data_IF_563002445378
#
_entry.id   IF_563002445378
#
_cell.length_a   1.000
_cell.length_b   1.000
_cell.length_c   1.000
_cell.angle_alpha   90.00
_cell.angle_beta   90.00
_cell.angle_gamma   90.00
#
_symmetry.space_group_name_H-M   'P 1'
#
loop_
_entity.id
_entity.type
_entity.pdbx_description
1 polymer ?
#
# COMPACT_ATOMS: atom_id res chain seq x y z
N UNK A 1 16.31 -22.31 17.33
CA UNK A 1 15.28 -20.65 17.10
C UNK A 1 15.10 -20.43 16.12
N UNK A 2 16.24 -19.81 15.02
CA UNK A 2 15.63 -19.49 13.81
C UNK A 2 14.72 -19.42 13.00
N UNK A 3 14.40 -21.01 13.09
CA UNK A 3 13.17 -21.59 11.98
C UNK A 3 11.63 -20.88 12.72
N UNK A 4 12.07 -20.86 14.35
CA UNK A 4 10.36 -20.55 14.87
C UNK A 4 10.79 -18.67 14.38
N UNK A 5 11.71 -18.49 14.12
CA UNK A 5 11.23 -16.69 13.97
C UNK A 5 10.93 -16.36 12.37
N UNK A 6 11.21 -17.66 11.51
CA UNK A 6 10.88 -17.01 10.01
C UNK A 6 9.70 -17.72 10.17
N UNK A 7 8.74 -18.54 10.96
CA UNK A 7 7.85 -18.55 10.70
C UNK A 7 6.59 -17.70 11.51
N UNK A 8 7.28 -17.26 12.31
CA UNK A 8 6.46 -15.63 12.62
C UNK A 8 6.53 -14.34 12.12
N UNK A 9 7.59 -14.04 10.95
CA UNK A 9 7.74 -13.60 10.14
C UNK A 9 6.79 -13.78 9.11
N UNK A 10 6.06 -14.81 8.80
CA UNK A 10 5.30 -15.46 8.01
C UNK A 10 3.74 -14.52 7.83
N UNK A 11 3.47 -13.99 9.49
CA UNK A 11 2.25 -13.66 9.69
C UNK A 11 1.97 -12.53 9.16
N UNK A 12 0.28 -12.67 8.19
CA UNK A 12 0.30 -11.02 7.66
C UNK A 12 0.52 -9.81 8.97
N UNK A 13 -0.15 -10.17 10.07
CA UNK A 13 -0.02 -8.92 11.39
C UNK A 13 1.06 -9.03 11.61
N UNK A 14 2.22 -9.32 11.92
CA UNK A 14 3.40 -9.21 11.82
C UNK A 14 4.69 -8.01 11.01
N UNK A 15 3.92 -8.80 9.91
CA UNK A 15 4.64 -7.48 8.55
C UNK A 15 4.11 -6.01 8.77
N UNK A 16 2.67 -6.18 9.08
CA UNK A 16 1.95 -4.87 9.29
C UNK A 16 2.16 -4.39 10.14
N UNK A 17 2.27 -4.56 11.32
CA UNK A 17 2.63 -4.20 12.84
C UNK A 17 4.02 -4.06 12.36
N UNK A 18 5.08 -4.34 11.97
CA UNK A 18 6.51 -3.71 11.80
C UNK A 18 6.59 -2.88 10.98
N UNK A 19 5.81 -3.14 9.76
CA UNK A 19 5.78 -1.62 8.74
C UNK A 19 4.99 -0.54 9.11
N UNK A 20 3.67 -0.55 10.08
CA UNK A 20 3.90 0.48 10.81
C UNK A 20 4.36 1.00 12.00
N UNK A 21 5.46 0.16 12.30
CA UNK A 21 6.17 0.35 13.27
C UNK A 21 7.20 1.23 12.76
N UNK A 22 7.77 0.40 11.38
CA UNK A 22 9.14 1.29 10.71
C UNK A 22 8.05 2.74 10.03
N UNK A 23 6.89 2.81 9.53
CA UNK A 23 6.16 4.67 9.21
C UNK A 23 6.29 5.24 10.52
N UNK A 24 5.90 5.00 11.53
CA UNK A 24 5.94 5.67 12.57
C UNK A 24 7.34 6.22 12.99
N UNK A 25 8.39 5.11 12.85
CA UNK A 25 9.79 5.87 12.96
C UNK A 25 9.87 6.77 12.59
N UNK A 26 9.75 6.08 10.99
CA UNK A 26 10.12 7.04 10.08
C UNK A 26 9.59 8.97 9.97
N UNK A 27 8.87 8.98 10.27
CA UNK A 27 7.19 10.01 10.92
C UNK A 27 7.89 10.83 12.07
N UNK A 28 7.91 10.24 12.87
CA UNK A 28 8.59 10.49 14.45
C UNK A 28 9.75 10.79 14.66
N UNK A 29 10.71 9.78 13.34
CA UNK A 29 12.18 9.96 13.99
C UNK A 29 12.88 11.51 12.89
N UNK A 30 12.08 11.88 12.09
CA UNK A 30 12.50 12.92 11.67
C UNK A 30 11.89 13.78 12.00
N UNK A 31 11.19 13.83 13.35
CA UNK A 31 10.57 14.93 14.17
C UNK A 31 11.27 15.30 15.34
N UNK A 32 12.34 14.64 15.56
CA UNK A 32 12.63 14.39 17.16
C UNK A 32 14.00 15.58 16.96
N UNK A 33 13.85 16.73 15.61
CA UNK A 33 14.64 18.08 15.87
C UNK A 33 13.48 18.55 15.78
N UNK A 34 12.47 18.85 15.81
CA UNK A 34 11.62 19.98 15.92
C UNK A 34 10.54 19.75 17.34
N UNK A 35 10.09 21.00 17.85
CA UNK A 35 9.33 20.96 18.80
C UNK A 35 7.78 20.44 18.03
N UNK A 36 7.05 19.27 17.83
CA UNK A 36 6.45 18.84 17.21
C UNK A 36 4.85 19.19 18.15
N UNK A 37 3.98 20.02 17.04
CA UNK A 37 2.40 19.76 18.19
C UNK A 37 2.23 18.33 18.76
N UNK A 38 1.43 18.18 19.53
CA UNK A 38 0.83 16.63 19.90
C UNK A 38 -0.38 16.42 18.97
N UNK A 39 -0.76 17.42 18.39
CA UNK A 39 -1.87 17.33 17.35
C UNK A 39 -1.01 16.46 16.16
N UNK A 40 -0.24 16.76 15.86
CA UNK A 40 0.71 15.67 14.21
C UNK A 40 1.13 14.64 14.81
N UNK A 41 1.78 14.76 16.38
CA UNK A 41 1.90 12.78 16.63
C UNK A 41 0.91 12.32 16.77
N UNK A 42 0.06 12.55 16.65
CA UNK A 42 -1.76 11.93 17.25
C UNK A 42 -1.81 11.42 15.68
N UNK A 43 -1.74 12.17 14.72
CA UNK A 43 -2.01 12.09 13.17
C UNK A 43 -1.16 11.19 13.04
N UNK A 44 -0.03 11.24 13.15
CA UNK A 44 0.60 10.08 12.45
C UNK A 44 1.08 8.90 13.16
N UNK A 45 0.35 9.10 13.99
CA UNK A 45 -0.02 7.38 14.74
C UNK A 45 -1.48 7.03 14.60
N UNK A 46 -2.52 7.93 14.94
CA UNK A 46 -3.75 7.24 13.95
C UNK A 46 -3.48 6.83 12.70
N UNK A 47 -2.79 7.53 11.59
CA UNK A 47 -2.96 7.14 10.44
C UNK A 47 -2.22 5.47 10.50
N UNK A 48 -0.75 5.53 10.59
CA UNK A 48 0.47 4.31 11.06
C UNK A 48 -0.75 3.06 11.53
N UNK A 49 -1.37 3.77 12.58
CA UNK A 49 -2.26 2.48 13.63
C UNK A 49 -3.63 2.01 12.83
N UNK A 50 -3.85 2.53 11.44
CA UNK A 50 -4.87 1.64 9.97
C UNK A 50 -4.28 1.20 9.38
N UNK A 51 -2.88 0.89 9.38
CA UNK A 51 -2.13 -0.16 8.55
C UNK A 51 -2.35 -1.50 8.17
N UNK A 52 -2.56 -1.75 9.77
CA UNK A 52 -2.99 -3.34 10.02
C UNK A 52 -4.35 -3.22 9.33
N UNK A 53 -5.44 -2.99 9.38
CA UNK A 53 -6.55 -2.85 8.20
C UNK A 53 -6.66 -2.97 6.65
N UNK A 54 -5.47 -2.46 6.01
CA UNK A 54 -5.19 -2.61 4.68
C UNK A 54 -5.54 -3.39 3.67
N UNK A 55 -5.39 -4.52 4.27
CA UNK A 55 -5.62 -6.07 4.06
C UNK A 55 -7.18 -5.78 3.52
N UNK A 56 -8.03 -5.54 4.46
CA UNK A 56 -9.29 -6.00 4.17
C UNK A 56 -10.31 -4.75 3.46
N UNK A 57 -9.87 -3.25 3.99
CA UNK A 57 -10.60 -2.21 3.90
C UNK A 57 -9.37 -1.66 2.98
N UNK A 58 -8.88 -1.39 2.29
CA UNK A 58 -7.52 -0.98 1.29
C UNK A 58 -8.42 0.57 0.69
N UNK A 59 -9.23 0.90 0.49
CA UNK A 59 -9.90 1.46 0.45
C UNK A 59 -10.66 2.35 1.09
N UNK A 60 -11.25 1.55 2.32
CA UNK A 60 -11.19 2.69 3.61
C UNK A 60 -10.54 3.61 4.20
N UNK A 61 -9.36 2.60 4.59
CA UNK A 61 -8.04 3.21 5.16
C UNK A 61 -7.26 3.95 4.19
N UNK A 62 -7.10 4.39 2.89
CA UNK A 62 -6.69 5.08 2.01
C UNK A 62 -7.79 6.56 1.99
N UNK A 63 -9.09 6.42 2.24
CA UNK A 63 -10.12 7.22 2.65
C UNK A 63 -9.76 8.37 3.99
N UNK A 64 -9.43 7.36 4.87
CA UNK A 64 -9.36 7.80 6.28
C UNK A 64 -7.93 8.66 6.08
N UNK A 65 -6.38 7.68 5.98
CA UNK A 65 -5.61 8.28 5.25
C UNK A 65 -5.38 9.41 4.62
N UNK A 66 -6.38 9.83 3.33
CA UNK A 66 -6.41 10.89 2.97
C UNK A 66 -6.79 12.23 3.83
N UNK A 67 -8.35 11.60 4.91
CA UNK A 67 -8.49 12.69 5.41
C UNK A 67 -7.83 13.54 6.78
N UNK A 68 -7.22 12.88 7.22
CA UNK A 68 -6.00 12.87 8.12
C UNK A 68 -4.83 13.82 7.32
N UNK A 69 -4.11 13.63 6.30
CA UNK A 69 -3.35 14.45 5.30
C UNK A 69 -3.94 15.71 5.41
N UNK A 70 -5.36 15.76 4.79
CA UNK A 70 -5.77 16.90 4.06
C UNK A 70 -6.13 17.95 5.57
N UNK A 71 -6.65 17.24 6.91
CA UNK A 71 -6.68 17.84 7.91
C UNK A 71 -5.43 18.65 8.13
N UNK A 72 -4.19 17.69 8.42
CA UNK A 72 -2.75 18.06 8.66
C UNK A 72 -2.59 19.08 7.84
N UNK A 73 -2.95 19.65 6.21
CA UNK A 73 -2.08 20.41 5.62
C UNK A 73 -3.11 21.84 5.85
N UNK A 74 -4.36 21.53 6.55
CA UNK A 74 -5.07 22.52 6.81
C UNK A 74 -4.58 23.49 8.16
N UNK A 75 -3.70 22.29 8.84
CA UNK A 75 -3.05 22.87 10.13
C UNK A 75 -1.68 23.40 9.27
N UNK A 76 -1.62 23.40 8.46
CA UNK A 76 -0.19 24.45 8.15
C UNK A 76 1.20 23.38 8.14
N UNK A 77 0.45 22.26 8.74
CA UNK A 77 1.50 21.04 8.79
C UNK A 77 1.61 20.12 7.73
N UNK A 78 2.76 20.37 6.49
CA UNK A 78 2.98 20.01 5.47
C UNK A 78 3.21 18.23 5.14
N UNK A 79 3.80 18.36 6.56
CA UNK A 79 4.54 16.49 6.23
C UNK A 79 4.08 15.24 7.13
N UNK A 80 2.94 15.59 7.86
CA UNK A 80 2.07 14.94 9.17
C UNK A 80 1.86 13.17 8.52
N UNK A 81 1.38 12.64 7.13
CA UNK A 81 1.09 11.54 6.83
C UNK A 81 1.60 11.37 5.48
N UNK A 82 2.52 11.44 4.63
CA UNK A 82 2.66 11.07 3.11
C UNK A 82 3.20 9.71 3.40
N UNK A 83 4.15 9.12 4.15
CA UNK A 83 4.53 7.75 4.28
C UNK A 83 3.50 6.93 4.22
N UNK A 84 2.82 6.90 5.47
CA UNK A 84 0.99 6.19 5.17
C UNK A 84 0.20 6.16 4.41
N UNK A 85 0.12 7.88 3.48
CA UNK A 85 -0.93 7.39 2.65
C UNK A 85 0.03 6.84 1.16
N UNK A 86 1.15 7.32 0.80
CA UNK A 86 1.67 5.68 -0.19
C UNK A 86 1.44 4.05 0.19
N UNK A 87 1.91 4.32 1.56
CA UNK A 87 1.34 2.60 1.62
C UNK A 87 0.01 2.01 1.43
N UNK A 88 -0.96 3.21 2.10
CA UNK A 88 -2.49 2.94 1.63
C UNK A 88 -2.95 3.02 -0.03
N UNK A 89 -2.17 4.05 -0.73
CA UNK A 89 -2.41 3.83 -2.20
C UNK A 89 -1.31 2.38 -2.75
N UNK A 90 -0.43 2.14 -2.19
CA UNK A 90 0.17 0.77 -2.53
C UNK A 90 -0.64 -0.40 -2.55
N UNK A 91 -1.60 -0.22 -1.02
CA UNK A 91 -2.42 -1.25 -0.34
C UNK A 91 -3.50 -1.39 -1.77
N UNK A 92 -4.34 -0.28 -2.14
CA UNK A 92 -5.25 0.03 -3.29
C UNK A 92 -5.09 -0.81 -4.58
N UNK A 93 -3.61 -0.66 -5.10
CA UNK A 93 -3.20 -1.38 -5.62
C UNK A 93 -2.77 -2.56 -6.04
N UNK A 94 -2.34 -3.22 -4.58
CA UNK A 94 -2.48 -4.27 -4.61
C UNK A 94 -3.75 -5.57 -4.12
N UNK A 95 -4.65 -4.67 -3.49
CA UNK A 95 -5.88 -5.47 -2.89
C UNK A 95 -7.00 -5.46 -3.51
N UNK A 96 -6.96 -4.43 -4.70
CA UNK A 96 -8.19 -4.22 -5.13
C UNK A 96 -8.31 -4.76 -6.71
N UNK A 97 -9.37 -4.44 -7.75
CA UNK A 97 -9.32 -4.43 -8.96
C UNK A 97 -9.31 -3.51 -9.35
N UNK A 98 -8.79 -3.79 -11.02
CA UNK A 98 -7.60 -2.77 -11.74
C UNK A 98 -8.59 -1.73 -11.90
N UNK A 99 -9.97 -0.95 -11.97
CA UNK A 99 -10.78 -0.54 -12.26
C UNK A 99 -10.67 0.77 -10.90
N UNK A 100 -10.82 0.03 -9.75
CA UNK A 100 -10.91 0.29 -8.27
C UNK A 100 -9.24 1.04 -7.99
N UNK A 101 -8.42 0.32 -8.24
CA UNK A 101 -7.35 1.16 -8.31
C UNK A 101 -6.99 2.70 -9.08
N UNK A 102 -7.31 2.36 -10.60
CA UNK A 102 -7.45 3.65 -11.46
C UNK A 102 -8.28 4.46 -11.00
N UNK A 103 -9.58 4.70 -10.35
CA UNK A 103 -10.46 5.65 -10.19
C UNK A 103 -9.38 6.03 -9.04
N UNK A 104 -9.08 5.28 -7.70
CA UNK A 104 -8.59 5.84 -6.58
C UNK A 104 -7.42 6.39 -7.05
N UNK A 105 -6.35 5.97 -8.33
CA UNK A 105 -4.93 7.02 -8.55
C UNK A 105 -5.40 8.14 -8.77
N UNK A 106 -6.31 8.12 -10.23
CA UNK A 106 -7.29 9.68 -10.22
C UNK A 106 -7.82 10.72 -9.33
N UNK A 107 -8.41 9.77 -8.02
CA UNK A 107 -9.30 10.82 -6.96
C UNK A 107 -8.16 11.35 -6.08
N UNK A 108 -6.93 10.60 -5.86
CA UNK A 108 -6.08 11.17 -4.95
C UNK A 108 -5.21 12.11 -5.39
N UNK A 109 -4.79 12.11 -6.96
CA UNK A 109 -4.04 13.06 -7.79
C UNK A 109 -4.87 14.30 -8.11
N UNK A 110 -6.19 14.49 -8.11
CA UNK A 110 -7.27 15.32 -7.97
C UNK A 110 -7.43 16.15 -6.90
N UNK A 111 -7.48 15.16 -5.84
CA UNK A 111 -7.71 16.12 -4.69
C UNK A 111 -6.31 16.50 -4.17
N UNK A 112 -5.47 15.71 -4.15
CA UNK A 112 -3.87 15.91 -3.66
C UNK A 112 -3.39 17.41 -4.26
N UNK A 113 -3.61 17.51 -5.87
CA UNK A 113 -3.41 18.58 -6.41
C UNK A 113 -4.34 19.79 -5.89
N UNK A 114 -5.74 19.81 -5.60
CA UNK A 114 -6.95 20.49 -5.25
C UNK A 114 -6.13 21.46 -3.93
N UNK A 115 -6.17 20.35 -2.99
CA UNK A 115 -5.38 20.60 -1.52
C UNK A 115 -4.20 21.25 -1.56
N UNK A 116 -3.25 21.38 -2.13
CA UNK A 116 -2.04 22.30 -1.79
C UNK A 116 -1.97 23.34 -2.86
N UNK A 117 -2.86 23.34 -4.13
CA UNK A 117 -3.46 24.56 -4.48
C UNK A 117 -4.12 25.73 -3.84
N UNK A 118 -4.51 25.10 -2.71
CA UNK A 118 -5.67 25.85 -2.22
C UNK A 118 -4.88 26.23 -0.63
N UNK A 119 -3.57 25.39 -0.25
CA UNK A 119 -3.00 25.75 0.98
C UNK A 119 -1.81 26.87 0.78
N UNK A 120 -1.21 26.13 -0.68
CA UNK A 120 0.14 26.81 -0.47
C UNK A 120 -0.05 27.70 -2.17
N UNK A 121 -1.03 27.70 -3.09
CA UNK A 121 -0.60 28.97 -4.06
C UNK A 121 -0.84 27.61 -5.52
N UNK A 122 -1.13 28.01 -6.38
CA UNK A 122 -0.53 27.26 -7.74
C UNK A 122 0.68 26.83 -7.62
N UNK A 123 0.74 24.85 -7.47
CA UNK A 123 2.36 24.56 -7.64
C UNK A 123 2.50 24.24 -9.23
N UNK A 124 3.40 25.32 -9.34
CA UNK A 124 3.96 25.40 -11.45
C UNK A 124 3.69 23.95 -11.77
N UNK A 125 3.79 23.72 -12.97
CA UNK A 125 3.70 22.29 -13.92
C UNK A 125 4.76 21.50 -13.23
N UNK A 126 5.53 21.67 -13.49
CA UNK A 126 6.61 20.57 -12.95
C UNK A 126 6.80 20.29 -11.79
N UNK A 127 6.14 20.55 -10.47
CA UNK A 127 5.58 19.91 -9.14
C UNK A 127 4.46 19.27 -9.09
N UNK A 128 2.98 19.80 -9.69
CA UNK A 128 1.90 18.77 -10.33
C UNK A 128 2.41 17.45 -10.98
N UNK A 129 3.22 17.73 -11.89
CA UNK A 129 3.65 16.17 -12.63
C UNK A 129 4.23 15.43 -11.61
N UNK A 130 5.15 16.04 -10.65
CA UNK A 130 6.42 15.02 -9.81
C UNK A 130 5.09 14.23 -8.88
N UNK A 131 3.95 15.10 -8.49
CA UNK A 131 3.33 14.55 -7.31
C UNK A 131 2.48 13.80 -7.97
N UNK A 132 1.53 14.03 -8.90
CA UNK A 132 0.98 12.68 -10.13
C UNK A 132 1.77 11.57 -9.96
N UNK A 133 2.99 11.62 -10.35
CA UNK A 133 4.16 10.56 -11.03
C UNK A 133 3.94 9.58 -9.86
N UNK A 134 4.16 10.51 -8.53
CA UNK A 134 4.44 9.43 -7.25
C UNK A 134 3.10 8.77 -6.82
N UNK A 135 2.41 9.53 -6.51
CA UNK A 135 1.10 8.88 -6.30
C UNK A 135 0.78 8.15 -7.14
N UNK A 136 0.58 7.82 -8.77
CA UNK A 136 0.83 7.05 -9.21
C UNK A 136 1.81 5.91 -9.21
N UNK A 137 2.83 5.98 -8.91
CA UNK A 137 3.83 4.52 -8.68
C UNK A 137 3.34 4.29 -8.11
N UNK A 138 3.33 4.93 -6.60
CA UNK A 138 3.03 4.03 -5.34
C UNK A 138 1.44 3.00 -5.76
N UNK A 139 1.29 3.15 -6.54
CA UNK A 139 -0.61 2.50 -6.79
C UNK A 139 0.13 1.20 -7.82
N UNK A 140 0.79 1.75 -9.31
CA UNK A 140 1.44 0.88 -10.36
C UNK A 140 2.32 -0.47 -9.29
N UNK A 141 2.96 0.39 -8.27
CA UNK A 141 4.02 -0.83 -7.52
C UNK A 141 3.01 -2.09 -7.38
N UNK A 142 1.81 -1.43 -5.78
CA UNK A 142 1.05 -2.49 -5.98
C UNK A 142 0.11 -3.46 -6.83
N UNK A 143 0.04 -2.96 -8.20
CA UNK A 143 -0.53 -3.81 -9.13
C UNK A 143 0.11 -4.79 -9.96
N UNK A 144 1.90 -3.89 -10.16
CA UNK A 144 2.56 -4.83 -10.46
C UNK A 144 2.78 -6.09 -9.87
N UNK A 145 2.85 -5.79 -8.30
CA UNK A 145 2.91 -7.29 -7.55
C UNK A 145 1.77 -8.33 -7.42
N UNK A 146 0.52 -7.67 -7.36
CA UNK A 146 -0.63 -8.28 -7.76
C UNK A 146 -1.20 -9.38 -8.96
N UNK A 147 -0.59 -8.55 -10.31
CA UNK A 147 -0.32 -9.14 -11.21
C UNK A 147 0.42 -10.34 -11.27
N UNK A 148 1.94 -9.79 -10.62
CA UNK A 148 2.78 -11.36 -10.83
C UNK A 148 2.53 -12.72 -9.67
N UNK A 149 1.43 -12.25 -8.27
CA UNK A 149 1.12 -13.45 -7.98
C UNK A 149 0.19 -14.33 -8.27
N UNK A 150 -1.01 -12.97 -9.29
CA UNK A 150 -1.68 -13.49 -10.21
C UNK A 150 -1.12 -15.32 -11.40
N UNK A 151 -0.24 -14.37 -11.80
CA UNK A 151 0.58 -14.82 -12.51
C UNK A 151 1.17 -16.36 -11.74
N UNK A 152 1.51 -16.34 -10.88
CA UNK A 152 2.46 -17.57 -10.39
C UNK A 152 1.36 -18.31 -9.94
N UNK A 153 0.35 -18.13 -9.29
CA UNK A 153 -0.65 -18.65 -9.19
C UNK A 153 -1.17 -19.60 -10.09
N UNK A 154 -1.45 -19.05 -11.36
CA UNK A 154 -2.23 -19.76 -12.48
C UNK A 154 -0.44 -20.69 -12.78
N UNK A 155 0.64 -20.25 -13.10
CA UNK A 155 1.56 -21.45 -13.11
C UNK A 155 2.00 -22.62 -12.05
N UNK A 156 1.21 -22.10 -10.84
CA UNK A 156 0.80 -23.49 -10.11
C UNK A 156 -0.09 -24.24 -10.63
N UNK A 157 -1.13 -24.16 -10.98
CA UNK A 157 -2.26 -24.59 -11.40
C UNK A 157 -1.80 -25.01 -12.57
N UNK A 158 -1.35 -24.61 -13.72
CA UNK A 158 -0.63 -25.56 -14.52
C UNK A 158 0.03 -26.69 -14.44
N UNK A 159 1.11 -26.58 -13.32
CA UNK A 159 1.73 -27.54 -13.35
C UNK A 159 0.93 -28.45 -12.86
N UNK A 160 -0.09 -28.42 -11.53
CA UNK A 160 -0.41 -29.54 -11.21
C UNK A 160 -1.74 -29.85 -11.93
N UNK A 161 -2.00 -29.65 -13.19
CA UNK A 161 -3.17 -30.13 -13.90
C UNK A 161 -2.60 -30.80 -15.04
N UNK A 162 -1.15 -30.14 -15.12
CA UNK A 162 0.02 -31.15 -16.45
C UNK A 162 0.19 -32.29 -15.52
N UNK A 163 0.57 -32.39 -14.39
CA UNK A 163 0.98 -33.57 -13.49
C UNK A 163 -0.34 -34.69 -13.39
N UNK A 164 -1.64 -34.10 -13.16
CA UNK A 164 -2.46 -35.04 -13.67
C UNK A 164 -2.94 -35.67 -14.54
N UNK A 165 -2.86 -34.71 -15.63
CA UNK A 165 -2.81 -35.53 -17.13
C UNK A 165 -2.03 -36.57 -17.70
N UNK A 166 -0.77 -36.28 -17.05
CA UNK A 166 0.53 -37.04 -17.44
C UNK A 166 0.25 -38.58 -16.47
N UNK A 167 -0.51 -38.71 -15.56
CA UNK A 167 -0.50 -39.73 -14.57
C UNK A 167 -2.17 -40.37 -14.90
N UNK A 168 -2.90 -39.70 -15.62
CA UNK A 168 -4.21 -40.49 -16.27
C UNK A 168 -3.37 -41.27 -17.63
N UNK A 169 -2.56 -40.57 -17.97
CA UNK A 169 -1.93 -41.00 -19.41
C UNK A 169 -1.20 -42.51 -19.47
N UNK A 170 -1.06 -43.53 -18.36
CA UNK A 170 -0.84 -44.73 -17.97
C UNK A 170 -1.74 -46.27 -18.05
N UNK A 171 -2.32 -45.78 -19.39
CA UNK A 171 -3.39 -47.11 -19.68
C UNK A 171 -2.20 -48.58 -19.47
N UNK A 172 -2.07 -49.45 -18.44
CA UNK A 172 -2.41 -50.99 -18.59
C UNK A 172 -1.56 -51.88 -19.43
N UNK A 173 -0.42 -50.95 -19.90
CA UNK A 173 0.82 -51.91 -20.47
C UNK A 173 1.39 -53.26 -19.38
N UNK A 174 0.34 -53.90 -18.73
CA UNK A 174 0.89 -54.87 -17.40
C UNK A 174 -0.02 -55.96 -17.75
N UNK A 175 -0.42 -56.22 -18.50
CA UNK A 175 -1.34 -57.57 -18.82
C UNK A 175 -1.40 -58.37 -20.18
N UNK A 176 0.38 -58.81 -20.61
CA UNK A 176 0.37 -59.85 -21.38
C UNK A 176 1.49 -60.93 -21.35
#
# INVERSE_FOLDING_TARGET
>A
MFKRLLTTAKRPLVQDTALALVMLWTELGGLQAVNVPASVALVALLSSAMLPLRRRHPVVVLVVIGVFDTAGMAMEHSDTAVGPLFVALYSVGRYTSTLTSVVMTVLSIVIGLSTHAATFGDPGQAAMVITALNLALAVATGHIISLRRELTTRREQQIADEGFAVHAHIPLLEKT
#
